data_IF_194391147414
#
_entry.id   IF_194391147414
#
_cell.length_a   1.000
_cell.length_b   1.000
_cell.length_c   1.000
_cell.angle_alpha   90.00
_cell.angle_beta   90.00
_cell.angle_gamma   90.00
#
_symmetry.space_group_name_H-M   'P 1'
#
loop_
_entity.id
_entity.type
_entity.pdbx_description
1 polymer ?
#
# COMPACT_ATOMS: atom_id res chain seq x y z
N UNK A 1 0.31 -11.91 14.05
CA UNK A 1 0.03 -12.76 13.82
C UNK A 1 -0.56 -12.90 12.46
N UNK A 2 -0.15 -13.38 11.31
CA UNK A 2 -1.12 -13.59 10.61
C UNK A 2 -1.71 -15.11 10.32
N UNK A 3 -3.41 -15.13 10.15
CA UNK A 3 -3.84 -16.24 10.22
C UNK A 3 -3.29 -17.07 9.11
N UNK A 4 -3.64 -18.66 9.69
CA UNK A 4 -3.05 -19.47 9.55
C UNK A 4 -3.02 -19.92 7.91
N UNK A 5 -3.80 -19.35 7.22
CA UNK A 5 -3.71 -19.55 5.77
C UNK A 5 -3.23 -18.43 5.05
N UNK A 6 -2.82 -17.27 5.61
CA UNK A 6 -1.77 -16.75 4.55
C UNK A 6 -0.43 -16.75 4.60
N UNK A 7 -0.09 -17.07 3.53
CA UNK A 7 1.60 -17.16 3.13
C UNK A 7 2.15 -15.82 2.94
N UNK A 8 3.62 -15.45 3.14
CA UNK A 8 4.28 -14.65 2.79
C UNK A 8 4.50 -15.01 0.84
N UNK A 9 4.04 -13.90 0.34
CA UNK A 9 4.52 -13.93 -1.41
C UNK A 9 6.02 -13.34 -1.63
N UNK A 10 6.16 -12.51 -1.31
CA UNK A 10 6.98 -11.63 -1.59
C UNK A 10 7.42 -10.22 -0.48
N UNK A 11 8.52 -9.60 -0.75
CA UNK A 11 9.13 -8.82 0.15
C UNK A 11 8.84 -7.39 -0.91
N UNK A 12 7.88 -6.33 -0.95
CA UNK A 12 7.92 -5.50 -1.51
C UNK A 12 8.86 -4.23 -1.44
N UNK A 13 9.57 -4.21 -0.16
CA UNK A 13 10.10 -3.54 -0.06
C UNK A 13 10.35 -2.89 1.56
N UNK A 14 11.09 -1.55 2.33
CA UNK A 14 10.71 -0.86 3.25
C UNK A 14 10.48 0.24 3.67
N UNK A 15 9.44 0.12 5.00
CA UNK A 15 8.97 1.91 5.29
C UNK A 15 9.87 1.88 6.62
N UNK A 16 9.92 3.49 6.78
CA UNK A 16 10.40 3.91 7.57
C UNK A 16 9.55 3.34 8.93
N UNK A 17 10.39 3.54 10.33
CA UNK A 17 9.56 3.03 11.41
C UNK A 17 9.15 4.51 12.38
N UNK A 18 9.53 5.49 11.72
CA UNK A 18 9.09 7.11 12.47
C UNK A 18 8.75 7.91 11.47
N UNK A 19 8.33 8.87 11.80
CA UNK A 19 7.85 10.21 11.13
C UNK A 19 9.43 11.00 11.01
N UNK A 20 9.96 11.02 10.29
CA UNK A 20 11.65 11.70 10.13
C UNK A 20 11.18 13.05 9.73
N UNK A 21 9.72 13.89 9.35
CA UNK A 21 9.27 14.82 9.35
C UNK A 21 8.66 15.28 7.85
N UNK A 22 6.73 14.97 8.64
CA UNK A 22 6.29 15.18 7.54
C UNK A 22 5.52 13.74 6.27
N UNK A 23 6.01 12.44 6.52
CA UNK A 23 6.29 11.16 6.16
C UNK A 23 4.62 10.81 5.98
N UNK A 24 4.09 10.27 4.59
CA UNK A 24 2.97 10.26 4.53
C UNK A 24 2.98 8.49 5.56
N UNK A 25 2.46 8.38 6.65
CA UNK A 25 1.55 7.26 7.34
C UNK A 25 0.90 6.28 6.49
N UNK A 26 1.52 5.05 6.75
CA UNK A 26 0.76 4.10 5.83
C UNK A 26 -0.11 3.07 6.96
N UNK A 27 -1.38 2.31 7.06
CA UNK A 27 -2.09 1.87 7.68
C UNK A 27 -3.13 0.73 6.91
N UNK A 28 -2.60 -0.24 7.82
CA UNK A 28 -3.74 -1.73 7.50
C UNK A 28 -5.46 -1.15 7.48
N UNK A 29 -5.82 -1.15 6.71
CA UNK A 29 -7.37 -0.66 6.54
C UNK A 29 -8.28 -1.68 6.08
N UNK A 30 -9.23 -2.23 7.50
CA UNK A 30 -10.14 -3.04 7.46
C UNK A 30 -11.29 -2.41 7.07
N UNK A 31 -11.87 -2.98 5.99
CA UNK A 31 -13.35 -2.32 5.30
C UNK A 31 -14.54 -3.37 6.03
N UNK A 32 -15.29 -3.05 6.56
CA UNK A 32 -16.22 -4.44 7.53
C UNK A 32 -17.62 -4.62 6.25
N UNK A 33 -17.78 -3.22 5.29
CA UNK A 33 -18.81 -3.80 4.34
C UNK A 33 -18.08 -5.43 3.39
N UNK A 34 -17.03 -4.89 2.81
CA UNK A 34 -16.21 -5.94 2.14
C UNK A 34 -15.43 -6.93 2.69
N UNK A 35 -15.02 -6.82 3.82
CA UNK A 35 -14.55 -7.95 4.46
C UNK A 35 -13.18 -8.50 4.32
N UNK A 36 -12.79 -7.22 4.06
CA UNK A 36 -11.51 -6.65 3.39
C UNK A 36 -10.33 -5.65 3.90
N UNK A 37 -9.32 -5.97 3.69
CA UNK A 37 -7.96 -4.87 4.12
C UNK A 37 -7.19 -4.35 3.20
N UNK A 38 -7.36 -2.89 2.88
CA UNK A 38 -6.29 -2.37 2.21
C UNK A 38 -5.18 -1.44 2.64
N UNK A 39 -4.36 -1.41 2.06
CA UNK A 39 -2.82 -0.44 2.20
C UNK A 39 -3.78 1.05 1.83
N UNK A 40 -3.70 2.27 3.23
CA UNK A 40 -3.95 3.01 2.93
C UNK A 40 -3.56 4.24 3.42
N UNK A 41 -3.47 5.74 3.31
CA UNK A 41 -2.71 6.69 3.81
C UNK A 41 -3.56 7.16 5.24
N UNK A 42 -2.62 7.90 6.15
CA UNK A 42 -3.52 8.34 6.98
C UNK A 42 -4.58 7.45 7.89
N UNK A 43 -5.91 7.80 8.08
CA UNK A 43 -6.56 7.42 9.15
C UNK A 43 -7.64 6.09 8.19
N UNK A 44 -7.25 5.79 6.76
CA UNK A 44 -8.31 5.10 5.63
C UNK A 44 -9.55 5.45 5.29
N UNK A 45 -10.07 6.79 5.71
CA UNK A 45 -10.93 7.55 5.24
C UNK A 45 -12.64 6.58 5.67
N UNK A 46 -13.78 7.27 5.68
CA UNK A 46 -15.10 6.54 5.45
C UNK A 46 -15.44 5.66 5.30
N UNK A 47 -15.72 4.53 6.55
CA UNK A 47 -15.98 3.13 5.80
C UNK A 47 -14.89 2.09 5.72
N UNK A 48 -14.07 2.62 6.43
CA UNK A 48 -12.90 1.62 6.57
C UNK A 48 -12.09 1.81 7.91
N UNK A 49 -11.27 0.99 8.84
CA UNK A 49 -11.21 1.34 10.43
C UNK A 49 -9.68 1.26 10.23
N UNK A 50 -9.19 2.09 10.51
CA UNK A 50 -7.65 1.92 10.63
C UNK A 50 -6.92 1.04 11.88
N UNK A 51 -6.41 -0.28 11.63
CA UNK A 51 -6.13 -1.36 12.28
C UNK A 51 -5.01 -0.97 12.99
N UNK A 52 -3.50 -0.92 12.43
CA UNK A 52 -2.65 -0.37 12.60
C UNK A 52 -1.69 0.09 11.47
N UNK A 53 -0.67 1.03 11.98
CA UNK A 53 0.66 1.55 11.35
C UNK A 53 1.38 0.89 10.61
N UNK A 54 1.26 0.56 9.79
CA UNK A 54 2.58 -0.28 8.53
C UNK A 54 3.93 0.90 8.81
N UNK A 55 3.98 1.77 8.76
CA UNK A 55 5.21 2.09 8.65
C UNK A 55 5.10 3.75 8.16
N UNK A 56 6.04 4.73 7.53
CA UNK A 56 6.32 5.76 7.05
C UNK A 56 6.81 6.04 5.26
N UNK A 57 6.41 6.15 4.68
CA UNK A 57 6.51 6.85 3.12
C UNK A 57 6.85 8.48 2.57
N UNK A 58 7.52 8.20 1.81
CA UNK A 58 7.60 10.03 1.48
C UNK A 58 6.62 10.60 1.19
N UNK A 59 6.42 11.65 1.09
CA UNK A 59 5.38 12.26 0.33
C UNK A 59 5.83 12.76 -1.09
N UNK A 60 6.99 12.83 -1.05
CA UNK A 60 6.97 13.11 -2.47
C UNK A 60 8.15 12.73 -3.07
N UNK A 61 8.46 12.64 -4.56
CA UNK A 61 9.54 11.41 -4.80
C UNK A 61 10.90 12.16 -4.28
N UNK A 62 12.23 11.49 -3.49
CA UNK A 62 13.37 11.50 -3.00
C UNK A 62 14.24 10.89 -4.25
N UNK A 63 15.59 11.46 -4.24
CA UNK A 63 16.65 10.75 -5.18
C UNK A 63 16.23 9.49 -4.46
N UNK A 64 16.55 8.19 -5.26
CA UNK A 64 17.07 6.71 -4.71
C UNK A 64 15.80 6.45 -4.27
N UNK A 65 14.27 6.75 -4.60
CA UNK A 65 13.01 6.10 -4.09
C UNK A 65 12.09 6.27 -5.12
N UNK A 66 11.68 5.23 -5.49
CA UNK A 66 10.57 4.90 -5.78
C UNK A 66 9.10 4.50 -5.60
N UNK A 67 7.89 5.04 -6.34
CA UNK A 67 6.32 4.82 -5.83
C UNK A 67 6.10 3.90 -5.42
N UNK A 68 5.53 3.64 -4.27
CA UNK A 68 4.39 2.89 -3.92
C UNK A 68 3.37 3.21 -4.25
N UNK A 69 2.36 2.03 -4.83
CA UNK A 69 1.42 2.53 -6.25
C UNK A 69 0.23 1.63 -5.22
N UNK A 70 -1.00 2.02 -5.09
CA UNK A 70 -2.06 1.07 -5.11
C UNK A 70 -2.66 0.50 -6.49
N UNK A 71 -2.50 -0.28 -6.53
CA UNK A 71 -3.13 -0.64 -7.88
C UNK A 71 -4.64 -1.56 -8.51
N UNK A 72 -5.51 -1.58 -8.96
CA UNK A 72 -6.80 -2.39 -9.16
C UNK A 72 -6.85 -2.87 -10.21
N UNK A 73 -7.41 -4.29 -10.32
CA UNK A 73 -7.93 -4.71 -11.28
C UNK A 73 -9.44 -5.58 -11.58
N UNK A 74 -10.28 -4.63 -11.96
CA UNK A 74 -11.66 -4.81 -12.17
C UNK A 74 -11.92 -5.95 -12.49
N UNK A 75 -11.58 -6.98 -13.53
CA UNK A 75 -12.00 -7.98 -13.76
C UNK A 75 -11.54 -8.80 -12.92
N UNK A 76 -11.15 -8.86 -11.72
CA UNK A 76 -11.08 -9.52 -10.66
C UNK A 76 -11.60 -9.01 -8.96
N UNK A 77 -11.61 -7.63 -9.25
CA UNK A 77 -12.16 -7.07 -8.37
C UNK A 77 -11.47 -6.69 -7.05
N UNK A 78 -9.72 -6.90 -7.07
CA UNK A 78 -8.35 -7.48 -6.81
C UNK A 78 -8.02 -5.90 -6.44
N UNK A 79 -7.18 -5.67 -5.16
CA UNK A 79 -6.23 -4.60 -5.18
C UNK A 79 -5.00 -5.02 -4.10
N UNK A 80 -4.22 -4.53 -4.91
CA UNK A 80 -2.64 -4.98 -4.16
C UNK A 80 -2.33 -3.40 -4.24
N UNK A 81 -0.51 -3.57 -3.34
CA UNK A 81 0.57 -2.51 -3.28
C UNK A 81 1.71 -3.04 -4.55
N UNK A 82 2.30 -1.99 -5.43
CA UNK A 82 3.61 -2.32 -6.24
C UNK A 82 4.02 -1.25 -6.50
N UNK A 83 5.49 -1.26 -6.25
CA UNK A 83 6.34 -0.41 -6.89
C UNK A 83 6.95 -0.33 -8.68
N UNK A 84 6.52 -1.36 -8.91
CA UNK A 84 6.18 -1.39 -10.57
C UNK A 84 4.74 -1.13 -11.22
N UNK A 85 4.72 -0.54 -12.02
CA UNK A 85 3.78 0.18 -12.70
C UNK A 85 2.58 -1.04 -12.90
N UNK A 86 1.20 -1.02 -12.17
CA UNK A 86 0.62 -1.76 -12.30
C UNK A 86 0.05 -2.58 -13.89
N UNK A 87 0.39 -2.02 -14.42
CA UNK A 87 -0.25 -2.56 -15.93
C UNK A 87 0.91 -3.22 -16.74
N UNK A 88 1.97 -3.31 -16.00
CA UNK A 88 3.35 -4.00 -16.25
C UNK A 88 2.98 -5.71 -15.67
N UNK A 89 2.66 -5.80 -14.49
CA UNK A 89 1.98 -6.45 -13.68
C UNK A 89 0.82 -7.96 -14.05
N UNK A 90 -0.60 -6.72 -14.49
CA UNK A 90 -1.14 -7.51 -14.97
C UNK A 90 -2.04 -6.27 -16.11
N UNK A 91 -2.57 -7.45 -17.59
CA UNK A 91 -3.39 -6.74 -17.97
C UNK A 91 -4.28 -5.99 -17.31
N UNK A 92 -4.61 -4.57 -18.15
CA UNK A 92 -5.45 -4.13 -17.63
C UNK A 92 -5.97 -3.68 -15.96
N UNK A 93 -4.59 -4.42 -15.45
CA UNK A 93 -4.39 -3.35 -14.20
C UNK A 93 -4.52 -1.49 -14.30
N UNK A 94 -4.90 -0.84 -12.70
CA UNK A 94 -4.63 0.45 -13.03
C UNK A 94 -4.22 0.84 -12.05
N UNK A 95 -3.33 1.70 -11.97
CA UNK A 95 -2.70 2.73 -10.67
C UNK A 95 -4.35 3.30 -10.43
N UNK A 96 -4.56 2.88 -9.08
CA UNK A 96 -5.52 4.25 -8.18
C UNK A 96 -5.18 5.68 -8.11
N UNK A 97 -3.62 5.08 -7.21
CA UNK A 97 -2.97 6.21 -6.89
C UNK A 97 -1.46 5.60 -6.39
N UNK A 98 -0.60 6.39 -6.10
CA UNK A 98 0.43 6.62 -5.17
C UNK A 98 0.64 7.01 -3.85
N UNK A 99 0.59 6.08 -3.01
CA UNK A 99 0.24 6.17 -1.51
C UNK A 99 1.60 7.10 -1.08
N UNK A 100 2.52 6.99 -1.73
CA UNK A 100 4.02 7.25 -1.12
C UNK A 100 5.38 7.10 -1.89
N UNK A 101 6.37 7.16 -1.78
CA UNK A 101 7.96 6.95 -1.98
C UNK A 101 8.76 6.07 -0.92
N UNK A 102 9.52 5.03 -1.47
CA UNK A 102 10.10 4.20 -0.19
C UNK A 102 11.52 3.69 -1.01
N UNK A 103 12.26 3.51 -0.24
CA UNK A 103 13.69 3.58 -1.15
C UNK A 103 14.09 2.34 -2.35
N UNK A 104 14.67 2.86 -3.09
CA UNK A 104 14.73 1.74 -3.91
C UNK A 104 15.60 0.47 -3.11
N UNK A 105 15.13 -0.87 -3.40
CA UNK A 105 16.20 -1.97 -2.86
C UNK A 105 17.18 -2.58 -3.69
#
# INVERSE_FOLDING_TARGET
>A
MVPSDYATESVLGYLATKDAGGMTRLVDCYIPGWDDHMVGPGDCGSGAVALRTLGWAYPTQQPGTIALRRCYLASQTDHWVSTIPCEQEAAGAVEEFVLGYVPED
#
